data_IF_133696513174
#
_entry.id   IF_133696513174
#
_cell.length_a   1.000
_cell.length_b   1.000
_cell.length_c   1.000
_cell.angle_alpha   90.00
_cell.angle_beta   90.00
_cell.angle_gamma   90.00
#
_symmetry.space_group_name_H-M   'P 1'
#
loop_
_entity.id
_entity.type
_entity.pdbx_description
1 polymer ?
#
# COMPACT_ATOMS: atom_id res chain seq x y z
N UNK A 1 -2.26 -11.30 8.15
CA UNK A 1 -2.12 -9.89 7.33
C UNK A 1 -2.97 -9.39 7.27
N UNK A 2 -3.56 -7.86 7.62
CA UNK A 2 -4.33 -7.37 6.97
C UNK A 2 -4.02 -6.55 5.85
N UNK A 3 -5.00 -6.88 4.62
CA UNK A 3 -4.20 -6.07 3.19
C UNK A 3 -5.09 -4.24 3.24
N UNK A 4 -3.66 -3.64 3.44
CA UNK A 4 -3.81 -2.64 3.39
C UNK A 4 -4.91 -1.35 2.38
N UNK A 5 -4.57 -2.50 1.12
CA UNK A 5 -5.58 -1.88 -0.20
C UNK A 5 -7.00 -1.64 0.05
N UNK A 6 -7.67 -2.83 1.23
CA UNK A 6 -8.88 -2.52 1.39
C UNK A 6 -9.75 -1.43 2.08
N UNK A 7 -10.27 -0.68 0.84
CA UNK A 7 -11.20 0.31 1.14
C UNK A 7 -12.03 -0.18 2.18
N UNK A 8 -12.94 1.09 2.37
CA UNK A 8 -13.67 1.21 3.45
C UNK A 8 -15.03 0.69 3.39
N UNK A 9 -15.77 0.20 4.44
CA UNK A 9 -17.15 -0.40 4.32
C UNK A 9 -18.09 0.04 3.03
N UNK A 10 -18.01 -0.11 2.21
CA UNK A 10 -19.65 0.79 1.28
C UNK A 10 -20.36 -0.24 1.39
N UNK A 11 -21.60 0.17 2.00
CA UNK A 11 -22.98 -0.77 1.96
C UNK A 11 -22.85 -2.34 2.94
N UNK A 12 -21.72 -1.68 4.01
CA UNK A 12 -21.65 -3.24 4.67
C UNK A 12 -20.77 -4.37 3.74
N UNK A 13 -20.15 -4.16 2.59
CA UNK A 13 -19.17 -4.92 2.12
C UNK A 13 -17.50 -4.23 2.06
N UNK A 14 -16.49 -5.01 2.69
CA UNK A 14 -15.40 -4.55 2.05
C UNK A 14 -15.53 -4.26 0.62
N UNK A 15 -14.88 -3.49 0.30
CA UNK A 15 -14.75 -2.92 -1.02
C UNK A 15 -13.28 -3.09 -1.35
N UNK A 16 -12.54 -3.38 -1.98
CA UNK A 16 -10.94 -3.23 -2.37
C UNK A 16 -10.73 -2.41 -3.64
N UNK A 17 -9.73 -1.60 -3.12
CA UNK A 17 -9.11 -1.23 -4.38
C UNK A 17 -8.87 -1.83 -5.86
N UNK A 18 -9.74 -1.59 -7.47
CA UNK A 18 -9.82 -2.38 -8.37
C UNK A 18 -8.92 -2.27 -9.03
N UNK A 19 -8.18 -1.14 -9.04
CA UNK A 19 -7.09 -0.38 -9.91
C UNK A 19 -5.90 -0.34 -9.70
N UNK A 20 -4.74 -0.30 -10.24
CA UNK A 20 -3.08 0.03 -9.87
C UNK A 20 -2.77 1.17 -9.51
N UNK A 21 -3.93 2.24 -10.57
CA UNK A 21 -3.50 3.70 -9.81
C UNK A 21 -4.27 4.20 -8.49
N UNK A 22 -5.23 3.84 -8.21
CA UNK A 22 -6.21 3.63 -6.57
C UNK A 22 -5.19 3.41 -5.68
N UNK A 23 -4.60 2.16 -6.22
CA UNK A 23 -3.71 1.53 -5.00
C UNK A 23 -2.27 2.47 -5.05
N UNK A 24 -1.86 3.24 -6.14
CA UNK A 24 -0.53 4.35 -5.85
C UNK A 24 -1.52 5.32 -5.11
N UNK A 25 -2.21 5.85 -5.53
CA UNK A 25 -2.97 7.23 -4.67
C UNK A 25 -2.82 7.31 -3.34
N UNK A 26 -3.71 5.94 -2.87
CA UNK A 26 -3.67 5.54 -1.43
C UNK A 26 -2.41 5.32 -0.81
N UNK A 27 -1.38 4.68 -1.51
CA UNK A 27 0.34 4.46 -0.76
C UNK A 27 0.62 5.52 -0.24
N UNK A 28 0.06 6.79 -0.94
CA UNK A 28 0.48 8.09 -0.26
C UNK A 28 0.51 8.49 0.97
N UNK A 29 -0.71 8.22 1.35
CA UNK A 29 -1.35 7.56 3.07
C UNK A 29 -0.91 7.26 4.08
N UNK A 30 -0.14 6.46 3.40
CA UNK A 30 0.63 4.85 4.01
C UNK A 30 1.07 5.10 5.53
N UNK A 31 1.10 4.71 6.53
CA UNK A 31 1.88 4.32 8.06
C UNK A 31 3.23 3.60 7.28
N UNK A 32 4.46 3.44 8.24
CA UNK A 32 5.44 2.88 8.31
C UNK A 32 5.00 0.93 7.99
N UNK A 33 3.85 0.47 8.83
CA UNK A 33 3.39 -0.49 9.23
C UNK A 33 2.61 -1.21 8.32
N UNK A 34 1.73 -0.34 7.39
CA UNK A 34 0.85 -0.30 5.85
C UNK A 34 1.69 -0.62 5.00
N UNK A 35 2.61 0.02 4.47
CA UNK A 35 4.03 0.02 3.72
C UNK A 35 4.51 -1.26 3.47
N UNK A 36 4.63 -2.07 5.24
CA UNK A 36 5.82 -3.43 5.24
C UNK A 36 4.25 -4.28 5.22
N UNK A 37 3.30 -4.10 5.56
CA UNK A 37 1.95 -5.32 5.10
C UNK A 37 1.80 -5.18 3.72
N UNK A 38 1.87 -4.30 2.89
CA UNK A 38 1.24 -3.89 1.25
C UNK A 38 2.68 -5.38 0.72
N UNK A 39 3.99 -4.65 1.20
CA UNK A 39 5.36 -5.45 0.27
C UNK A 39 4.93 -7.16 0.87
N UNK A 40 4.32 -7.20 1.94
CA UNK A 40 4.34 -8.63 2.34
C UNK A 40 2.94 -9.69 1.50
N UNK A 41 2.11 -9.05 0.85
CA UNK A 41 0.97 -9.43 -0.23
C UNK A 41 1.99 -9.67 -1.27
N UNK A 42 1.59 -10.91 -1.84
CA UNK A 42 1.70 -11.91 -2.94
C UNK A 42 1.24 -11.37 -4.49
N UNK A 43 1.69 -11.49 -5.20
CA UNK A 43 1.64 -10.46 -6.60
C UNK A 43 1.09 -9.42 -6.96
N UNK A 44 1.76 -8.30 -5.34
CA UNK A 44 1.77 -7.22 -5.95
C UNK A 44 2.52 -6.41 -7.21
N UNK A 45 1.15 -5.40 -7.78
CA UNK A 45 2.14 -5.09 -9.16
C UNK A 45 2.69 -3.89 -9.19
N UNK A 46 4.21 -4.22 -9.61
CA UNK A 46 5.06 -3.43 -9.60
C UNK A 46 5.16 -2.16 -9.45
N UNK A 47 3.88 -1.36 -10.00
CA UNK A 47 3.92 -0.34 -10.37
C UNK A 47 3.32 0.16 -8.54
N UNK A 48 3.03 -0.30 -7.48
CA UNK A 48 1.98 -0.05 -6.53
C UNK A 48 3.59 -0.70 -5.43
N UNK A 49 3.68 -1.38 -6.22
CA UNK A 49 5.44 -1.84 -4.97
C UNK A 49 6.43 -0.80 -4.97
N UNK A 50 6.52 0.11 -6.43
CA UNK A 50 7.44 1.07 -6.42
C UNK A 50 6.96 1.96 -5.53
N UNK A 51 5.91 2.50 -5.65
CA UNK A 51 4.98 3.75 -4.85
C UNK A 51 5.31 3.44 -3.15
N UNK A 52 5.02 2.24 -2.92
CA UNK A 52 5.40 1.63 -1.38
C UNK A 52 6.80 1.79 -1.34
N UNK A 53 7.75 1.67 -1.91
CA UNK A 53 9.23 1.77 -1.74
C UNK A 53 9.57 3.39 -1.40
N UNK A 54 8.90 4.05 -2.46
CA UNK A 54 8.78 5.60 -2.52
C UNK A 54 8.61 6.40 -1.31
N UNK A 55 7.11 6.29 -0.81
CA UNK A 55 6.46 6.30 0.31
C UNK A 55 7.43 5.99 2.10
N UNK A 56 8.34 4.72 1.56
CA UNK A 56 8.96 4.71 2.61
C UNK A 56 10.46 5.52 2.77
N UNK A 57 10.27 5.69 1.42
CA UNK A 57 11.80 6.82 1.61
C UNK A 57 11.13 7.65 2.67
N UNK A 58 10.15 8.49 2.26
CA UNK A 58 9.22 9.45 2.17
C UNK A 58 8.88 9.67 3.83
N UNK A 59 8.90 8.51 4.32
CA UNK A 59 8.90 8.26 5.91
C UNK A 59 10.10 8.19 6.39
N UNK A 60 11.24 8.68 6.23
CA UNK A 60 12.71 8.49 6.36
C UNK A 60 13.35 7.12 7.01
N UNK A 61 12.62 6.16 6.13
CA UNK A 61 12.67 4.71 6.44
C UNK A 61 13.86 4.19 5.70
N UNK A 62 14.86 5.00 5.37
CA UNK A 62 16.03 4.08 4.69
C UNK A 62 16.79 3.63 5.55
N UNK A 63 17.49 2.56 5.91
CA UNK A 63 19.01 2.04 5.80
C UNK A 63 19.10 2.13 4.51
N UNK A 64 19.99 3.18 3.94
CA UNK A 64 21.26 3.25 3.43
C UNK A 64 21.83 1.64 3.39
N UNK A 65 22.15 0.61 2.20
CA UNK A 65 23.03 -0.24 2.06
C UNK A 65 23.72 0.23 1.26
#
# INVERSE_FOLDING_TARGET
MSNPFRYRMYDGREVETTSADDRVKKVKGFSLDQCNSALSLPGLQKSVERAVHTRLRSLGVMHLK
#
